data_IF_476823395810
#
_entry.id   IF_476823395810
#
_cell.length_a   1.000
_cell.length_b   1.000
_cell.length_c   1.000
_cell.angle_alpha   90.00
_cell.angle_beta   90.00
_cell.angle_gamma   90.00
#
_symmetry.space_group_name_H-M   'P 1'
#
loop_
_entity.id
_entity.type
_entity.pdbx_description
1 polymer ?
#
# COMPACT_ATOMS: atom_id res chain seq x y z
N UNK A 1 -10.50 -8.37 11.25
CA UNK A 1 -11.51 -6.86 10.93
C UNK A 1 -10.21 -6.11 10.73
N UNK A 2 -9.29 -5.66 11.78
CA UNK A 2 -8.88 -4.78 12.04
C UNK A 2 -7.65 -4.74 10.54
N UNK A 3 -6.78 -5.91 10.67
CA UNK A 3 -5.58 -6.11 8.91
C UNK A 3 -6.54 -5.52 7.55
N UNK A 4 -7.62 -5.87 7.56
CA UNK A 4 -8.75 -5.68 6.11
C UNK A 4 -8.51 -4.06 6.35
N UNK A 5 -8.78 -3.35 7.29
CA UNK A 5 -8.87 -1.60 7.44
C UNK A 5 -7.58 -1.64 7.07
N UNK A 6 -6.43 -2.09 7.72
CA UNK A 6 -4.90 -1.47 7.58
C UNK A 6 -4.91 -1.64 6.04
N UNK A 7 -5.03 -2.75 5.65
CA UNK A 7 -4.79 -2.96 4.10
C UNK A 7 -5.74 -1.99 3.11
N UNK A 8 -7.18 -1.92 3.44
CA UNK A 8 -7.74 -0.72 2.77
C UNK A 8 -7.36 0.31 2.70
N UNK A 9 -6.92 1.08 3.78
CA UNK A 9 -6.01 1.90 4.32
C UNK A 9 -4.88 2.69 3.16
N UNK A 10 -3.93 1.32 3.21
CA UNK A 10 -2.40 1.11 2.42
C UNK A 10 -3.11 1.03 0.60
N UNK A 11 -4.25 0.26 0.06
CA UNK A 11 -4.58 0.30 -1.51
C UNK A 11 -5.43 2.08 -1.48
N UNK A 12 -5.84 2.62 -0.86
CA UNK A 12 -6.29 3.64 -0.86
C UNK A 12 -5.36 4.81 -1.30
N UNK A 13 -3.80 4.32 -0.14
CA UNK A 13 -2.90 5.51 -0.35
C UNK A 13 -2.61 5.13 -1.41
N UNK A 14 -1.90 3.94 -2.08
CA UNK A 14 -1.18 4.00 -3.30
C UNK A 14 -2.31 3.99 -4.18
N UNK A 15 -3.47 3.86 -4.04
CA UNK A 15 -3.92 4.15 -5.57
C UNK A 15 -4.62 5.33 -5.77
N UNK A 16 -4.61 6.31 -5.17
CA UNK A 16 -4.17 8.36 -4.86
C UNK A 16 -2.75 8.26 -5.06
N UNK A 17 -1.67 8.04 -4.32
CA UNK A 17 -0.23 8.95 -4.41
C UNK A 17 0.34 8.59 -5.88
N UNK A 18 -0.11 6.81 -6.55
CA UNK A 18 0.46 6.67 -7.70
C UNK A 18 0.29 7.93 -8.78
N UNK A 19 -0.64 8.36 -8.60
CA UNK A 19 -0.92 8.91 -9.87
C UNK A 19 -0.67 10.80 -9.45
N UNK A 20 -0.03 11.17 -8.42
CA UNK A 20 0.12 12.22 -8.21
C UNK A 20 1.75 12.19 -8.29
N UNK A 21 2.36 13.03 -8.38
CA UNK A 21 3.97 13.03 -8.69
C UNK A 21 4.62 13.42 -7.10
N UNK A 22 3.84 12.72 -5.95
CA UNK A 22 4.43 12.88 -4.94
C UNK A 22 5.54 11.50 -3.80
N UNK A 23 5.69 10.74 -5.08
CA UNK A 23 6.43 9.35 -4.79
C UNK A 23 5.14 8.38 -3.48
N UNK A 24 4.53 7.23 -4.61
CA UNK A 24 3.76 6.22 -3.80
C UNK A 24 4.40 5.88 -2.48
N UNK A 25 5.81 4.83 -3.21
CA UNK A 25 6.72 4.43 -2.27
C UNK A 25 6.52 5.07 -0.85
N UNK A 26 7.32 6.17 -0.83
CA UNK A 26 7.31 6.96 0.46
C UNK A 26 6.18 7.00 1.03
N UNK A 27 4.97 7.18 0.80
CA UNK A 27 3.76 7.08 1.49
C UNK A 27 3.11 5.59 2.01
N UNK A 28 3.57 4.72 1.44
CA UNK A 28 3.29 3.34 1.66
C UNK A 28 4.06 2.98 2.73
N UNK A 29 5.90 2.97 2.76
CA UNK A 29 6.58 2.81 3.76
C UNK A 29 6.67 3.67 5.29
N UNK A 30 5.82 5.25 5.07
CA UNK A 30 5.48 5.96 6.77
C UNK A 30 4.05 5.47 6.60
N UNK A 31 3.45 4.74 6.09
CA UNK A 31 1.57 4.76 6.67
C UNK A 31 1.97 3.02 6.96
N UNK A 32 2.47 2.18 6.52
CA UNK A 32 2.97 1.00 6.75
C UNK A 32 3.29 0.39 8.17
N UNK A 33 4.44 1.94 8.80
CA UNK A 33 4.98 1.93 10.13
C UNK A 33 4.15 1.93 10.94
N UNK A 34 3.55 3.08 10.43
CA UNK A 34 2.16 3.72 11.39
C UNK A 34 1.47 2.63 11.77
N UNK A 35 0.91 1.81 10.75
CA UNK A 35 -0.28 1.09 10.94
C UNK A 35 0.18 -0.42 11.08
N UNK A 36 1.24 -0.98 11.16
CA UNK A 36 1.98 -1.97 11.39
C UNK A 36 0.78 -3.05 11.17
N UNK A 37 1.25 -3.76 10.20
CA UNK A 37 1.16 -4.91 9.34
C UNK A 37 1.29 -6.30 10.22
N UNK A 38 0.99 -7.30 10.65
CA UNK A 38 1.14 -8.07 11.66
C UNK A 38 1.74 -8.95 10.77
N UNK A 39 2.22 -9.25 9.16
CA UNK A 39 2.46 -9.85 8.22
C UNK A 39 3.87 -9.90 7.83
N UNK A 40 4.23 -11.47 7.62
CA UNK A 40 5.80 -11.46 7.28
C UNK A 40 6.19 -10.47 6.43
N UNK A 41 7.47 -9.99 6.16
CA UNK A 41 7.97 -9.14 5.25
C UNK A 41 8.09 -9.72 3.73
N UNK A 42 8.34 -11.04 3.78
CA UNK A 42 7.84 -11.09 2.32
C UNK A 42 6.09 -10.64 1.66
N UNK A 43 5.57 -10.97 2.98
CA UNK A 43 3.63 -10.80 2.44
C UNK A 43 3.85 -9.26 1.94
N UNK A 44 4.39 -8.62 3.12
CA UNK A 44 4.50 -7.11 2.72
C UNK A 44 4.71 -6.59 1.33
N UNK A 45 6.19 -6.82 0.75
CA UNK A 45 6.69 -6.58 -0.71
C UNK A 45 5.99 -7.13 -1.62
N UNK A 46 5.50 -8.42 -1.33
CA UNK A 46 4.84 -9.17 -2.15
C UNK A 46 3.08 -8.30 -2.24
N UNK A 47 2.57 -7.64 -1.40
CA UNK A 47 1.04 -6.51 -1.05
C UNK A 47 1.96 -4.77 -1.57
N UNK A 48 2.95 -4.62 -1.29
CA UNK A 48 3.26 -3.83 -1.87
C UNK A 48 3.22 -3.48 -4.01
N UNK A 49 3.68 -4.42 -4.43
CA UNK A 49 3.71 -4.83 -5.97
C UNK A 49 2.42 -5.33 -6.38
N UNK A 50 2.01 -6.28 -5.39
CA UNK A 50 -0.10 -6.09 -5.95
C UNK A 50 -0.49 -5.38 -5.94
N UNK A 51 -0.52 -3.93 -4.92
CA UNK A 51 -1.42 -3.04 -4.85
C UNK A 51 -0.73 -2.21 -5.91
N UNK A 52 0.45 -1.71 -6.19
CA UNK A 52 0.55 -1.40 -7.29
C UNK A 52 -0.13 -1.69 -9.05
N UNK A 53 0.71 -2.71 -9.35
CA UNK A 53 -0.35 -3.48 -10.44
C UNK A 53 -1.71 -3.18 -10.29
N UNK A 54 -2.67 -3.12 -9.62
CA UNK A 54 -3.90 -2.74 -9.41
C UNK A 54 -3.88 -1.35 -9.82
N UNK A 55 -3.15 -0.19 -9.46
CA UNK A 55 -2.95 0.96 -10.09
C UNK A 55 -2.88 1.10 -11.84
N UNK A 56 -1.63 0.38 -11.57
CA UNK A 56 -1.15 0.41 -13.03
C UNK A 56 -2.65 -0.11 -14.08
N UNK A 57 -3.30 -1.41 -13.31
CA UNK A 57 -4.43 -1.84 -14.31
C UNK A 57 -5.62 -0.65 -14.12
N UNK A 58 -5.54 0.29 -13.68
CA UNK A 58 -6.86 1.06 -13.03
C UNK A 58 -6.76 2.17 -14.10
N UNK A 59 -6.05 2.03 -15.34
CA UNK A 59 -5.77 3.70 -16.52
C UNK A 59 -5.67 2.03 -17.89
#
# INVERSE_FOLDING_TARGET
>A
MLELIRILILSIVQGITEWLPISSTGHMIIIEEFLSLTSSPEFKELFFVLVQLGSIMAV
#
